data_IF_866182689816
#
_entry.id   IF_866182689816
#
_cell.length_a   1.000
_cell.length_b   1.000
_cell.length_c   1.000
_cell.angle_alpha   90.00
_cell.angle_beta   90.00
_cell.angle_gamma   90.00
#
_symmetry.space_group_name_H-M   'P 1'
#
loop_
_entity.id
_entity.type
_entity.pdbx_description
1 polymer ?
#
# COMPACT_ATOMS: atom_id res chain seq x y z
N UNK A 1 -6.13 30.56 -3.83
CA UNK A 1 -5.33 29.45 -3.95
C UNK A 1 -6.17 28.35 -4.79
N UNK A 2 -5.71 28.36 -6.15
CA UNK A 2 -6.49 28.15 -7.21
C UNK A 2 -6.15 26.79 -7.32
N UNK A 3 -7.31 25.87 -7.63
CA UNK A 3 -7.82 25.68 -9.15
C UNK A 3 -6.58 24.20 -9.54
N UNK A 4 -6.15 23.33 -8.30
CA UNK A 4 -5.76 22.29 -9.27
C UNK A 4 -6.66 20.90 -9.30
N UNK A 5 -8.01 21.51 -9.10
CA UNK A 5 -9.59 21.04 -8.60
C UNK A 5 -10.33 20.35 -9.70
N UNK A 6 -9.99 19.44 -9.96
CA UNK A 6 -10.90 18.60 -10.73
C UNK A 6 -10.17 16.98 -10.89
N UNK A 7 -9.22 16.50 -10.93
CA UNK A 7 -8.28 15.14 -11.46
C UNK A 7 -7.78 14.23 -10.67
N UNK A 8 -7.58 15.12 -9.60
CA UNK A 8 -7.42 14.43 -7.74
C UNK A 8 -8.24 14.20 -7.25
N UNK A 9 -8.74 12.94 -6.77
CA UNK A 9 -9.87 12.79 -6.42
C UNK A 9 -9.95 12.98 -5.10
N UNK A 10 -10.40 12.93 -4.17
CA UNK A 10 -10.68 13.95 -2.89
C UNK A 10 -10.56 12.85 -1.90
N UNK A 11 -9.88 13.27 -0.89
CA UNK A 11 -9.30 12.37 0.01
C UNK A 11 -10.89 11.36 0.74
N UNK A 12 -10.23 10.12 0.86
CA UNK A 12 -11.41 9.35 1.53
C UNK A 12 -11.96 9.66 2.71
N UNK A 13 -13.32 9.92 3.51
CA UNK A 13 -13.41 10.04 5.04
C UNK A 13 -12.87 9.13 6.28
N UNK A 14 -11.63 9.28 6.77
CA UNK A 14 -10.81 8.31 7.96
C UNK A 14 -9.64 8.34 7.52
N UNK A 15 -8.95 9.20 6.35
CA UNK A 15 -7.67 8.79 5.06
C UNK A 15 -6.70 9.95 5.62
N UNK A 16 -5.29 10.05 5.62
CA UNK A 16 -4.61 11.11 5.49
C UNK A 16 -3.64 11.11 4.49
N UNK A 17 -3.70 12.17 4.15
CA UNK A 17 -2.31 12.37 2.86
C UNK A 17 -1.11 11.83 3.17
N UNK A 18 -0.44 11.29 2.68
CA UNK A 18 0.94 10.90 3.25
C UNK A 18 1.74 11.25 1.67
N UNK A 19 2.64 12.37 1.82
CA UNK A 19 3.81 12.18 0.41
C UNK A 19 5.07 11.51 0.54
N UNK A 20 5.24 11.50 -0.94
CA UNK A 20 6.20 10.62 -1.06
C UNK A 20 7.19 11.65 -2.26
N UNK A 21 8.32 11.69 -2.08
CA UNK A 21 9.18 12.70 -2.57
C UNK A 21 10.36 11.95 -3.59
N UNK A 22 10.56 10.76 -3.23
CA UNK A 22 11.16 9.69 -4.21
C UNK A 22 10.49 9.63 -5.32
N UNK A 23 8.98 9.55 -5.48
CA UNK A 23 8.59 9.38 -6.63
C UNK A 23 8.58 10.33 -8.02
N UNK A 24 8.56 11.50 -7.18
CA UNK A 24 8.15 12.84 -7.86
C UNK A 24 9.02 12.77 -9.48
N UNK A 25 10.37 12.07 -9.46
CA UNK A 25 10.97 12.12 -10.84
C UNK A 25 11.13 10.99 -11.41
N UNK A 26 10.28 9.79 -11.11
CA UNK A 26 10.34 8.57 -11.32
C UNK A 26 8.74 8.78 -12.32
N UNK A 27 7.87 9.37 -11.68
CA UNK A 27 6.53 10.06 -12.33
C UNK A 27 6.49 11.06 -12.72
N UNK A 28 6.99 11.89 -12.93
CA UNK A 28 7.53 13.24 -13.76
C UNK A 28 6.15 14.16 -13.45
N UNK A 29 5.80 13.81 -12.11
CA UNK A 29 4.77 15.05 -11.35
C UNK A 29 5.65 16.14 -10.62
N UNK A 30 5.17 17.44 -10.30
CA UNK A 30 5.79 17.95 -9.28
C UNK A 30 5.70 16.99 -7.69
N UNK A 31 6.39 16.85 -6.89
CA UNK A 31 6.67 16.52 -5.55
C UNK A 31 5.36 16.71 -4.69
N UNK A 32 4.89 18.26 -4.66
CA UNK A 32 3.65 17.88 -3.83
C UNK A 32 2.42 17.41 -4.01
N UNK A 33 2.75 16.63 -5.34
CA UNK A 33 1.44 15.77 -6.28
C UNK A 33 1.89 14.38 -6.19
N UNK A 34 2.79 13.61 -5.28
CA UNK A 34 3.28 12.88 -5.14
C UNK A 34 2.71 12.35 -3.72
N UNK A 35 1.47 12.00 -4.06
CA UNK A 35 1.01 10.94 -2.35
C UNK A 35 0.21 10.05 -2.44
N UNK A 36 -0.34 9.42 -1.50
CA UNK A 36 -1.27 8.20 -1.46
C UNK A 36 -2.13 8.73 -0.18
N UNK A 37 -3.34 8.05 -0.15
CA UNK A 37 -4.40 8.19 0.96
C UNK A 37 -3.90 6.86 1.41
N UNK A 38 -3.65 7.30 2.81
CA UNK A 38 -3.43 6.66 4.33
C UNK A 38 -4.80 6.43 5.53
N UNK A 39 -5.35 4.93 5.11
CA UNK A 39 -5.94 5.00 6.77
C UNK A 39 -4.67 4.06 7.43
N UNK A 40 -4.74 4.29 8.51
CA UNK A 40 -4.04 3.98 9.71
C UNK A 40 -4.82 4.09 11.24
N UNK A 41 -5.54 2.89 11.51
CA UNK A 41 -6.82 3.17 12.24
C UNK A 41 -5.95 3.13 14.07
N UNK A 42 -4.64 3.07 13.73
CA UNK A 42 -3.61 2.46 15.87
C UNK A 42 -2.18 2.84 15.24
N UNK A 43 -1.77 4.23 16.10
CA UNK A 43 -0.58 4.53 15.90
C UNK A 43 0.44 3.29 16.43
N UNK A 44 -0.46 2.41 17.47
CA UNK A 44 0.90 1.72 17.93
C UNK A 44 0.83 0.12 17.11
N UNK A 45 0.78 0.26 16.28
CA UNK A 45 0.80 -0.52 15.07
C UNK A 45 1.30 -2.33 15.04
N UNK A 46 0.76 -2.84 16.60
CA UNK A 46 1.63 -4.51 16.67
C UNK A 46 0.31 -5.26 16.52
N UNK A 47 0.08 -6.29 16.15
CA UNK A 47 -0.30 -7.24 15.56
C UNK A 47 -0.20 -8.30 15.28
N UNK A 48 -1.15 -9.35 16.19
CA UNK A 48 -0.66 -10.98 16.55
C UNK A 48 -0.40 -11.62 15.41
N UNK A 49 0.27 -12.38 15.39
CA UNK A 49 0.97 -13.20 14.27
C UNK A 49 0.01 -14.47 14.44
N UNK A 50 -0.98 -14.35 13.21
CA UNK A 50 -1.66 -15.29 12.69
C UNK A 50 -1.57 -16.78 12.48
N UNK A 51 -0.28 -17.11 11.87
CA UNK A 51 0.28 -18.34 12.13
C UNK A 51 -0.02 -19.37 13.15
N UNK A 52 -0.51 -20.35 13.16
CA UNK A 52 -0.81 -21.59 14.17
C UNK A 52 0.04 -21.49 15.17
N UNK A 53 -0.23 -21.60 16.54
CA UNK A 53 0.44 -21.80 17.29
C UNK A 53 1.41 -20.34 18.21
N UNK A 54 1.12 -19.27 17.34
CA UNK A 54 2.15 -17.90 17.50
C UNK A 54 1.34 -17.27 18.32
N UNK A 55 1.88 -16.88 19.50
CA UNK A 55 1.30 -15.82 20.29
C UNK A 55 1.82 -14.23 20.32
N UNK A 56 3.14 -14.45 19.76
CA UNK A 56 4.20 -13.35 19.58
C UNK A 56 3.56 -12.38 18.84
N UNK A 57 3.26 -10.88 19.25
CA UNK A 57 3.08 -9.74 18.10
C UNK A 57 4.31 -9.10 17.52
N UNK A 58 3.75 -8.39 16.32
CA UNK A 58 4.66 -8.00 15.58
C UNK A 58 4.39 -6.70 14.62
N UNK A 59 4.78 -5.53 14.18
CA UNK A 59 4.29 -4.34 13.75
C UNK A 59 4.28 -5.20 12.22
N UNK A 60 3.88 -4.35 11.53
CA UNK A 60 3.68 -4.63 9.82
C UNK A 60 5.07 -4.59 9.52
N UNK A 61 5.76 -4.11 9.72
CA UNK A 61 7.37 -3.91 9.15
C UNK A 61 8.06 -4.98 9.98
N UNK A 62 7.90 -5.79 10.91
CA UNK A 62 8.59 -6.74 11.27
C UNK A 62 8.00 -7.95 11.43
N UNK A 63 6.31 -8.35 11.00
CA UNK A 63 6.38 -9.77 10.74
C UNK A 63 7.02 -10.34 9.32
N UNK A 64 7.59 -9.65 8.69
CA UNK A 64 8.57 -10.83 8.12
C UNK A 64 9.32 -11.23 8.36
N UNK A 65 10.20 -10.24 9.41
CA UNK A 65 11.46 -10.51 10.38
C UNK A 65 11.22 -12.24 11.45
N UNK A 66 9.75 -11.69 12.04
CA UNK A 66 9.15 -12.27 13.12
C UNK A 66 9.12 -13.79 12.57
N UNK A 67 8.57 -14.14 11.20
CA UNK A 67 8.12 -15.41 10.57
C UNK A 67 9.39 -16.04 9.84
N UNK A 68 10.68 -14.99 9.41
CA UNK A 68 11.80 -16.04 9.41
C UNK A 68 12.76 -16.06 10.53
N UNK A 69 12.66 -15.25 12.06
CA UNK A 69 12.94 -16.25 13.26
C UNK A 69 12.72 -17.16 13.68
N UNK A 70 11.54 -16.87 13.58
CA UNK A 70 10.47 -17.83 14.91
C UNK A 70 9.83 -18.92 14.15
N UNK A 71 9.26 -19.01 12.69
CA UNK A 71 8.86 -19.60 11.52
C UNK A 71 9.84 -20.09 10.58
N UNK A 72 10.67 -20.97 10.44
CA UNK A 72 12.43 -21.12 9.90
C UNK A 72 11.82 -21.75 8.55
N UNK A 73 10.55 -23.04 9.19
CA UNK A 73 9.81 -23.88 8.08
C UNK A 73 9.51 -23.06 7.32
N UNK A 74 8.53 -22.29 7.18
CA UNK A 74 7.49 -21.08 6.53
C UNK A 74 8.44 -20.85 5.41
N UNK A 75 9.56 -20.27 6.35
CA UNK A 75 10.36 -19.33 5.29
C UNK A 75 11.83 -20.34 4.06
N UNK A 76 11.82 -21.48 4.61
CA UNK A 76 12.87 -22.20 4.18
C UNK A 76 12.29 -22.94 2.98
N UNK A 77 11.21 -23.55 3.20
CA UNK A 77 9.78 -24.71 2.13
C UNK A 77 9.16 -24.36 1.40
N UNK A 78 8.34 -24.45 0.49
CA UNK A 78 7.28 -23.89 -0.60
C UNK A 78 6.00 -24.12 0.24
N UNK A 79 6.11 -24.68 1.71
CA UNK A 79 4.91 -24.78 2.59
C UNK A 79 3.64 -23.73 2.78
N UNK A 80 2.60 -24.34 2.25
CA UNK A 80 1.50 -23.77 2.70
C UNK A 80 1.29 -23.89 4.47
N UNK A 81 0.89 -22.28 4.59
CA UNK A 81 0.66 -21.76 5.36
C UNK A 81 -0.64 -21.61 5.83
N UNK A 82 -1.60 -22.13 7.20
CA UNK A 82 -3.08 -21.71 6.97
C UNK A 82 -3.16 -20.36 7.94
N UNK A 83 -3.77 -19.23 7.65
CA UNK A 83 -3.98 -18.14 8.82
C UNK A 83 -5.46 -18.37 9.67
N UNK A 84 -4.89 -18.82 11.17
CA UNK A 84 -5.75 -19.02 11.98
C UNK A 84 -6.70 -18.36 12.42
N UNK A 85 -6.41 -16.74 11.72
CA UNK A 85 -7.31 -15.89 12.04
C UNK A 85 -8.73 -16.24 10.63
N UNK A 86 -8.79 -16.57 9.47
CA UNK A 86 -9.24 -16.04 8.39
C UNK A 86 -9.10 -17.89 7.81
N UNK A 87 -8.61 -18.52 8.05
CA UNK A 87 -8.88 -20.14 7.69
C UNK A 87 -8.17 -20.18 6.44
N UNK A 88 -7.48 -19.45 5.33
CA UNK A 88 -7.09 -19.09 4.37
C UNK A 88 -5.58 -19.97 4.35
N UNK A 89 -5.42 -20.87 3.52
CA UNK A 89 -4.18 -21.16 3.02
C UNK A 89 -3.72 -20.54 1.76
N UNK A 90 -2.25 -20.81 1.92
CA UNK A 90 -1.65 -19.74 1.01
C UNK A 90 0.18 -20.08 0.97
N UNK A 91 1.01 -19.72 -0.07
CA UNK A 91 2.04 -20.36 -0.16
C UNK A 91 2.72 -18.92 1.17
N UNK A 92 3.45 -19.79 2.09
CA UNK A 92 4.94 -18.85 3.16
C UNK A 92 4.79 -17.74 2.69
N UNK A 93 5.82 -17.42 1.59
CA UNK A 93 6.19 -15.81 0.60
C UNK A 93 5.20 -14.99 0.42
N UNK A 94 3.68 -15.44 0.51
CA UNK A 94 2.63 -14.62 0.29
C UNK A 94 1.80 -14.25 1.36
N UNK A 95 2.69 -14.82 2.50
CA UNK A 95 1.97 -14.76 4.06
C UNK A 95 1.83 -13.33 4.38
N UNK A 96 3.02 -12.56 4.26
CA UNK A 96 3.41 -11.10 4.28
C UNK A 96 2.21 -10.19 3.72
N UNK A 97 2.29 -10.39 2.55
CA UNK A 97 1.19 -9.88 1.64
C UNK A 97 -0.19 -9.94 2.44
N UNK A 98 -0.60 -11.23 2.57
CA UNK A 98 -2.30 -11.72 2.69
C UNK A 98 -1.77 -10.53 4.49
N UNK A 99 -1.43 -11.23 5.25
CA UNK A 99 -1.33 -10.15 6.77
C UNK A 99 -1.47 -8.53 6.56
N UNK A 100 -0.96 -8.11 5.37
CA UNK A 100 -1.26 -6.54 5.32
C UNK A 100 -2.50 -6.17 4.41
N UNK A 101 -3.00 -7.33 3.88
CA UNK A 101 -3.83 -7.15 3.13
C UNK A 101 -5.29 -7.50 3.77
N UNK A 102 -5.54 -8.17 4.83
CA UNK A 102 -6.56 -8.67 5.64
C UNK A 102 -6.20 -7.90 6.87
N UNK A 103 -5.33 -7.87 8.01
CA UNK A 103 -5.35 -8.32 8.96
C UNK A 103 -4.52 -6.66 9.54
N UNK A 104 -3.65 -6.03 8.74
CA UNK A 104 -3.52 -5.12 9.38
C UNK A 104 -4.13 -3.60 9.85
N UNK A 105 -5.37 -3.75 8.87
CA UNK A 105 -6.27 -2.65 9.10
C UNK A 105 -5.61 -1.21 8.71
N UNK A 106 -4.78 -1.48 8.03
CA UNK A 106 -4.00 -0.46 6.93
C UNK A 106 -4.72 -0.25 5.72
N UNK A 107 -5.20 0.65 5.14
CA UNK A 107 -5.38 0.91 3.31
C UNK A 107 -4.76 2.11 3.48
N UNK A 108 -3.96 1.31 1.99
CA UNK A 108 -3.16 2.81 0.98
C UNK A 108 -4.21 2.69 -0.12
N UNK A 109 -4.37 3.79 -0.43
CA UNK A 109 -4.97 4.00 -1.71
C UNK A 109 -4.79 5.26 -2.42
N UNK A 110 -4.68 5.12 -4.20
CA UNK A 110 -4.14 5.51 -4.48
C UNK A 110 -4.37 7.18 -4.70
N UNK A 111 -3.86 8.70 -5.11
CA UNK A 111 -5.16 9.31 -5.05
C UNK A 111 -5.17 10.01 -6.42
N UNK A 112 -4.78 9.16 -7.29
CA UNK A 112 -5.26 9.34 -8.15
C UNK A 112 -6.61 8.54 -8.85
N UNK A 113 -6.55 7.28 -9.01
CA UNK A 113 -7.39 6.02 -9.24
C UNK A 113 -8.30 5.89 -7.55
N UNK A 114 -7.73 6.03 -6.33
CA UNK A 114 -8.42 5.60 -5.38
C UNK A 114 -8.20 4.08 -5.25
N UNK A 115 -7.94 3.44 -6.04
CA UNK A 115 -7.52 2.03 -6.17
C UNK A 115 -6.47 1.62 -5.19
N UNK A 116 -6.93 0.51 -4.26
CA UNK A 116 -6.14 0.52 -3.16
C UNK A 116 -4.97 -0.48 -3.32
N UNK A 117 -3.77 -0.07 -2.86
CA UNK A 117 -2.85 -0.93 -2.70
C UNK A 117 -2.60 -1.51 -1.64
N UNK A 118 -1.92 -2.70 -1.83
CA UNK A 118 -0.90 -3.80 -0.70
C UNK A 118 0.23 -2.93 -0.10
N UNK A 119 1.13 -2.59 -0.43
CA UNK A 119 2.23 -1.81 -0.18
C UNK A 119 2.40 -0.45 -1.09
N UNK A 120 2.81 0.59 -0.27
CA UNK A 120 3.98 1.87 -1.00
C UNK A 120 4.37 1.51 -1.77
N UNK A 121 5.66 0.35 -1.57
CA UNK A 121 6.76 -0.19 -2.73
C UNK A 121 5.84 -0.51 -4.49
N UNK A 122 4.50 -0.49 -4.56
CA UNK A 122 3.91 -0.88 -5.79
C UNK A 122 3.53 -0.02 -6.21
N UNK A 123 3.75 1.62 -5.59
CA UNK A 123 3.14 2.83 -6.87
C UNK A 123 4.00 2.69 -7.97
N UNK A 124 5.37 2.66 -8.23
CA UNK A 124 6.44 2.59 -9.19
C UNK A 124 5.77 1.92 -10.30
N UNK A 125 5.28 0.83 -10.01
CA UNK A 125 4.58 -0.40 -11.18
C UNK A 125 3.14 -0.02 -11.09
N UNK A 126 2.29 0.56 -10.10
CA UNK A 126 1.04 0.91 -10.09
C UNK A 126 0.81 2.52 -11.14
N UNK A 127 1.53 3.30 -11.26
CA UNK A 127 1.68 4.28 -11.70
C UNK A 127 1.49 4.30 -13.80
N UNK A 128 2.07 2.76 -13.68
CA UNK A 128 2.46 2.53 -15.07
C UNK A 128 0.80 2.15 -16.03
N UNK A 129 -0.19 1.89 -14.82
CA UNK A 129 -1.40 1.33 -15.61
C UNK A 129 -2.40 2.08 -14.68
N UNK A 130 -1.99 3.07 -14.01
CA UNK A 130 -2.73 4.13 -13.09
C UNK A 130 -3.72 4.50 -14.08
N UNK A 131 -5.08 4.15 -14.57
CA UNK A 131 -6.20 5.29 -15.41
C UNK A 131 -6.32 6.88 -14.85
N UNK A 132 -6.59 6.92 -13.77
CA UNK A 132 -6.29 8.70 -13.20
C UNK A 132 -5.25 9.02 -13.12
N UNK A 133 -3.94 8.57 -13.22
CA UNK A 133 -2.59 9.14 -13.46
C UNK A 133 -2.94 9.40 -14.79
N UNK A 134 -3.17 8.58 -15.50
CA UNK A 134 -2.99 8.86 -17.05
C UNK A 134 -3.98 9.79 -17.78
N UNK A 135 -5.31 10.14 -16.84
CA UNK A 135 -5.97 11.36 -17.42
C UNK A 135 -5.22 12.82 -16.75
N UNK A 136 -4.76 12.70 -15.72
CA UNK A 136 -4.43 13.76 -14.92
C UNK A 136 -3.80 13.80 -15.86
N UNK A 137 -2.28 13.59 -16.44
CA UNK A 137 -1.00 13.73 -17.37
C UNK A 137 -1.50 14.41 -18.55
N UNK A 138 -2.70 13.57 -19.36
CA UNK A 138 -3.44 13.96 -20.85
C UNK A 138 -3.79 15.55 -20.44
N UNK A 139 -4.65 15.67 -19.33
CA UNK A 139 -5.23 16.87 -18.92
C UNK A 139 -3.90 18.26 -18.93
N UNK A 140 -3.24 17.79 -18.37
CA UNK A 140 -2.12 18.92 -17.95
C UNK A 140 -1.31 19.10 -19.19
N UNK A 141 -1.11 18.11 -20.25
CA UNK A 141 -0.60 18.28 -21.70
C UNK A 141 -1.58 19.08 -22.60
N UNK A 142 -2.62 18.97 -22.36
CA UNK A 142 -3.79 19.95 -23.59
C UNK A 142 -3.32 21.34 -22.78
N UNK A 143 -3.47 21.40 -21.30
CA UNK A 143 -3.43 23.08 -21.05
C UNK A 143 -1.78 23.67 -21.52
N UNK A 144 -1.00 23.06 -21.54
CA UNK A 144 0.56 23.13 -21.98
C UNK A 144 0.49 23.69 -23.77
N UNK A 145 -0.81 23.25 -24.57
CA UNK A 145 -0.69 23.44 -25.82
C UNK A 145 -1.55 24.82 -25.70
N UNK A 146 -1.83 25.37 -25.36
CA UNK A 146 -3.15 26.56 -25.75
C UNK A 146 -2.11 28.07 -25.46
N UNK A 147 -0.88 28.11 -25.76
CA UNK A 147 0.47 29.15 -25.98
C UNK A 147 0.49 29.31 -27.27
#
# INVERSE_FOLDING_TARGET
MGAADGLIKPCPKGYRAVPVEDWAVKLGVSPHLCFYYLLDRLPNNQHHCSVDRCTDTSTETEIEKHLRAKHYGIARNPERVTCKECGRTMRAKSYHDHFLQIHSGRSIRCAYCTTRQVRVQNFPRHSNTCPGLHTYRKGRKACRTCL
#
